data_IF_691916220996
#
_entry.id   IF_691916220996
#
_cell.length_a   1.000
_cell.length_b   1.000
_cell.length_c   1.000
_cell.angle_alpha   90.00
_cell.angle_beta   90.00
_cell.angle_gamma   90.00
#
_symmetry.space_group_name_H-M   'P 1'
#
loop_
_entity.id
_entity.type
_entity.pdbx_description
1 polymer ?
#
# COMPACT_ATOMS: atom_id res chain seq x y z
N UNK A 1 28.43 -6.29 8.99
CA UNK A 1 27.10 -6.67 8.21
C UNK A 1 26.40 -5.08 8.47
N UNK A 2 25.95 -3.97 7.43
CA UNK A 2 24.89 -3.73 7.37
C UNK A 2 24.21 -3.37 6.08
N UNK A 3 23.61 -4.76 5.66
CA UNK A 3 22.56 -4.52 4.76
C UNK A 3 21.58 -3.42 4.79
N UNK A 4 21.89 -1.89 4.57
CA UNK A 4 20.58 -1.19 3.86
C UNK A 4 20.55 -1.80 2.79
N UNK A 5 19.43 -2.65 2.03
CA UNK A 5 18.92 -2.58 0.63
C UNK A 5 17.31 -2.66 1.57
N UNK A 6 16.27 -1.20 0.47
CA UNK A 6 15.51 -1.56 -0.69
C UNK A 6 15.10 -0.38 -0.81
N UNK A 7 15.02 1.02 -0.35
CA UNK A 7 14.39 1.82 -0.61
C UNK A 7 14.54 2.49 -2.29
N UNK A 8 15.92 2.45 -3.17
CA UNK A 8 16.44 3.25 -4.08
C UNK A 8 16.81 2.59 -5.35
N UNK A 9 16.06 1.25 -5.45
CA UNK A 9 16.12 0.36 -7.15
C UNK A 9 15.05 0.03 -7.21
N UNK A 10 13.74 -0.14 -6.52
CA UNK A 10 12.11 -0.46 -7.07
C UNK A 10 11.22 0.60 -7.54
N UNK A 11 11.96 0.98 -7.89
CA UNK A 11 11.27 2.51 -8.63
C UNK A 11 10.67 1.81 -10.09
N UNK A 12 9.39 1.90 -10.84
CA UNK A 12 8.74 1.71 -11.94
C UNK A 12 8.17 0.81 -11.97
N UNK A 13 8.71 -0.63 -12.10
CA UNK A 13 7.88 -1.77 -12.54
C UNK A 13 7.46 -2.49 -11.48
N UNK A 14 7.60 -2.61 -10.17
CA UNK A 14 6.91 -3.16 -9.59
C UNK A 14 5.55 -3.29 -9.44
N UNK A 15 4.89 -4.27 -9.73
CA UNK A 15 3.57 -4.57 -9.16
C UNK A 15 3.21 -4.35 -7.59
N UNK A 16 2.34 -3.27 -7.64
CA UNK A 16 2.08 -2.80 -6.41
C UNK A 16 0.70 -3.33 -5.79
N UNK A 17 0.72 -4.92 -5.95
CA UNK A 17 -0.32 -6.11 -5.71
C UNK A 17 0.58 -6.82 -4.60
N UNK A 18 2.17 -6.88 -5.54
CA UNK A 18 2.88 -8.14 -5.03
C UNK A 18 3.71 -7.17 -3.78
N UNK A 19 3.93 -6.11 -3.80
CA UNK A 19 4.35 -5.18 -2.70
C UNK A 19 3.49 -4.92 -1.74
N UNK A 20 2.54 -4.92 -1.68
CA UNK A 20 1.22 -5.28 -0.76
C UNK A 20 1.21 -6.34 -0.37
N UNK A 21 1.36 -7.65 -0.74
CA UNK A 21 1.41 -9.04 -0.41
C UNK A 21 2.73 -9.02 0.71
N UNK A 22 4.21 -8.52 0.34
CA UNK A 22 5.13 -8.42 1.35
C UNK A 22 5.36 -7.90 2.45
N UNK A 23 4.40 -6.46 2.65
CA UNK A 23 4.15 -6.15 3.70
C UNK A 23 3.38 -6.37 4.59
N UNK A 24 1.95 -7.19 3.97
CA UNK A 24 0.90 -7.53 4.68
C UNK A 24 0.27 -8.58 4.72
N UNK A 25 1.10 -9.61 3.78
CA UNK A 25 0.96 -11.02 3.64
C UNK A 25 -0.45 -11.06 2.91
N UNK A 26 -1.11 -12.45 3.00
CA UNK A 26 -2.50 -12.84 2.61
C UNK A 26 -2.33 -13.38 1.01
N UNK A 27 -3.22 -13.52 0.14
CA UNK A 27 -3.29 -14.22 -1.02
C UNK A 27 -3.07 -13.47 -2.05
N UNK A 28 -2.40 -13.04 -2.94
CA UNK A 28 -2.48 -12.08 -3.86
C UNK A 28 -3.66 -12.42 -5.10
N UNK A 29 -4.78 -11.76 -5.03
CA UNK A 29 -5.91 -12.08 -5.81
C UNK A 29 -5.18 -11.93 -7.14
N UNK A 30 -5.74 -12.70 -7.88
CA UNK A 30 -5.73 -12.91 -9.91
C UNK A 30 -6.33 -11.61 -9.95
N UNK A 31 -7.34 -11.37 -9.45
CA UNK A 31 -8.37 -9.85 -9.57
C UNK A 31 -7.36 -8.64 -9.70
N UNK A 32 -7.57 -7.70 -10.15
CA UNK A 32 -7.30 -6.32 -10.17
C UNK A 32 -7.17 -5.58 -8.22
N UNK A 33 -7.27 -6.47 -7.52
CA UNK A 33 -7.62 -6.06 -6.32
C UNK A 33 -6.72 -6.18 -5.41
N UNK A 34 -6.42 -4.79 -4.40
CA UNK A 34 -5.26 -5.30 -3.34
C UNK A 34 -5.72 -6.67 -2.61
N UNK A 35 -4.33 -7.30 -1.77
CA UNK A 35 -4.28 -8.06 -0.52
C UNK A 35 -5.66 -8.07 -0.07
N UNK A 36 -6.36 -9.11 0.74
CA UNK A 36 -7.01 -9.00 1.82
C UNK A 36 -6.62 -8.06 3.03
N UNK A 37 -5.78 -8.59 3.86
CA UNK A 37 -4.88 -7.81 4.88
C UNK A 37 -4.49 -5.84 4.54
N UNK A 38 -3.95 -5.91 3.30
CA UNK A 38 -3.61 -4.51 3.34
C UNK A 38 -4.76 -3.59 3.23
N UNK A 39 -6.34 -4.16 2.68
CA UNK A 39 -7.16 -3.51 2.64
C UNK A 39 -8.19 -2.91 3.50
N UNK A 40 -7.61 -4.14 4.84
CA UNK A 40 -8.13 -4.20 5.94
C UNK A 40 -7.77 -2.84 6.80
N UNK A 41 -6.20 -3.32 6.76
CA UNK A 41 -5.09 -2.57 7.61
C UNK A 41 -5.51 -1.12 6.70
N UNK A 42 -5.61 -0.78 5.53
CA UNK A 42 -5.17 1.01 4.51
C UNK A 42 -7.02 1.11 5.75
N UNK A 43 -8.31 1.01 5.39
CA UNK A 43 -9.55 1.24 5.99
C UNK A 43 -9.24 1.56 7.58
N UNK A 44 -8.88 1.02 8.36
CA UNK A 44 -8.00 0.92 9.74
C UNK A 44 -7.43 2.36 10.18
N UNK A 45 -6.39 2.71 9.05
CA UNK A 45 -5.92 3.81 9.03
C UNK A 45 -6.43 4.75 8.61
N UNK A 46 -7.17 4.95 7.55
CA UNK A 46 -7.84 6.03 7.15
C UNK A 46 -9.44 6.44 8.33
N UNK A 47 -9.84 5.49 8.68
CA UNK A 47 -10.83 5.80 9.33
C UNK A 47 -12.43 5.32 8.33
N UNK A 48 -13.40 5.87 9.49
CA UNK A 48 -14.88 6.24 8.37
C UNK A 48 -14.88 7.52 7.79
N UNK A 49 -13.73 8.10 8.22
CA UNK A 49 -13.66 9.35 6.74
C UNK A 49 -13.30 9.46 5.27
N UNK A 50 -13.56 9.80 4.59
CA UNK A 50 -13.93 9.95 3.36
C UNK A 50 -12.56 10.91 2.99
N UNK A 51 -11.58 10.58 3.37
CA UNK A 51 -10.58 11.31 2.82
C UNK A 51 -10.49 11.65 1.34
N UNK A 52 -9.65 13.04 1.22
CA UNK A 52 -9.39 13.33 0.34
C UNK A 52 -8.13 11.89 -0.87
N UNK A 53 -8.16 11.97 -1.70
CA UNK A 53 -7.43 10.71 -2.51
C UNK A 53 -5.67 10.91 -1.96
N UNK A 54 -5.50 12.77 -2.10
CA UNK A 54 -3.83 13.15 -2.00
C UNK A 54 -3.39 12.61 -0.05
N UNK A 55 -4.74 13.07 0.74
CA UNK A 55 -4.27 12.63 2.04
C UNK A 55 -4.53 11.54 2.44
N UNK A 56 -5.34 10.46 1.54
CA UNK A 56 -5.20 9.26 2.61
C UNK A 56 -4.11 8.44 2.11
N UNK A 57 -3.35 9.35 0.37
CA UNK A 57 -1.89 7.72 0.19
C UNK A 57 -0.84 8.41 1.10
N UNK A 58 -1.13 10.11 2.02
CA UNK A 58 -0.40 10.62 2.81
C UNK A 58 -0.31 10.16 3.96
N UNK A 59 -1.49 9.66 4.82
CA UNK A 59 -1.97 8.85 5.84
C UNK A 59 -1.55 7.67 5.78
N UNK A 60 -1.45 6.73 4.88
CA UNK A 60 -1.08 5.49 4.56
C UNK A 60 0.35 5.50 4.23
N UNK A 61 1.12 6.19 3.64
CA UNK A 61 2.79 5.78 4.05
C UNK A 61 3.07 7.03 5.22
N UNK A 62 2.34 7.77 6.09
CA UNK A 62 3.38 8.22 7.01
C UNK A 62 3.06 6.82 8.07
N UNK A 63 1.64 6.01 7.87
CA UNK A 63 1.59 4.78 8.87
C UNK A 63 2.55 3.32 8.49
N UNK A 64 2.96 3.40 7.34
CA UNK A 64 3.51 2.62 6.78
C UNK A 64 4.73 3.15 5.70
N UNK A 65 6.06 3.62 6.32
CA UNK A 65 7.05 4.35 5.62
C UNK A 65 8.14 3.48 4.53
N UNK A 66 7.71 1.84 4.85
CA UNK A 66 8.37 1.03 3.67
C UNK A 66 6.82 0.83 1.94
N UNK A 67 5.94 1.51 2.57
CA UNK A 67 4.66 1.58 1.08
C UNK A 67 5.64 2.75 0.25
N UNK A 68 5.59 1.83 -0.66
CA UNK A 68 5.92 3.24 -2.13
C UNK A 68 4.69 3.74 -2.63
N UNK A 69 4.96 4.77 -2.98
CA UNK A 69 4.10 5.81 -3.65
C UNK A 69 2.94 5.21 -4.93
N UNK A 70 3.29 4.33 -5.28
CA UNK A 70 2.15 3.57 -6.17
C UNK A 70 1.35 2.61 -5.44
N UNK A 71 1.88 1.38 -4.50
CA UNK A 71 1.55 0.64 -4.13
C UNK A 71 0.15 1.58 -3.11
N UNK A 72 0.85 3.11 -2.76
CA UNK A 72 -0.39 3.74 -1.78
C UNK A 72 -1.39 4.41 -2.02
N UNK A 73 -1.54 4.47 -3.84
CA UNK A 73 -2.01 5.33 -4.84
C UNK A 73 -2.96 4.53 -4.72
N UNK A 74 -2.70 2.56 -5.28
CA UNK A 74 -3.34 1.90 -5.75
C UNK A 74 -4.50 1.68 -4.33
N UNK A 75 -3.80 1.18 -2.87
CA UNK A 75 -4.32 0.94 -1.66
C UNK A 75 -5.73 2.19 -1.87
N UNK A 76 -5.38 3.33 -1.60
CA UNK A 76 -6.29 4.49 -1.36
C UNK A 76 -7.10 4.26 -1.95
N UNK A 77 -7.12 4.11 -3.96
CA UNK A 77 -7.89 3.91 -4.45
C UNK A 77 -9.23 2.58 -4.41
N UNK A 78 -8.48 1.43 -3.47
CA UNK A 78 -9.55 0.62 -3.22
C UNK A 78 -10.33 1.15 -2.18
N UNK A 79 -9.41 1.33 -1.23
CA UNK A 79 -10.03 1.88 0.55
C UNK A 79 -11.41 3.10 0.32
N UNK A 80 -11.04 4.12 -0.65
CA UNK A 80 -11.68 4.98 -0.75
C UNK A 80 -13.23 4.66 -1.57
N UNK A 81 -13.09 3.77 -2.53
CA UNK A 81 -14.13 2.98 -2.74
C UNK A 81 -14.96 2.33 -2.44
#
# INVERSE_FOLDING_TARGET
>A
MQSTPLAKIFGDREDPRRRLQELFGGDLPESGQPPVPALQWAREVLGQSTADPLVAVALLRRAEPRLTLRAATFLAQHALR
#
